data_IF_579595781796
#
_entry.id   IF_579595781796
#
_cell.length_a   1.000
_cell.length_b   1.000
_cell.length_c   1.000
_cell.angle_alpha   90.00
_cell.angle_beta   90.00
_cell.angle_gamma   90.00
#
_symmetry.space_group_name_H-M   'P 1'
#
loop_
_entity.id
_entity.type
_entity.pdbx_description
1 polymer ?
#
# COMPACT_ATOMS: atom_id res chain seq x y z
N UNK A 1 1.03 14.30 -63.44
CA UNK A 1 0.97 15.01 -62.36
C UNK A 1 0.80 14.26 -61.04
N UNK A 2 1.79 14.55 -60.00
CA UNK A 2 2.43 13.50 -59.17
C UNK A 2 2.06 14.52 -58.05
N UNK A 3 0.94 13.83 -56.87
CA UNK A 3 0.49 14.47 -56.20
C UNK A 3 1.33 13.99 -54.66
N UNK A 4 2.19 14.68 -54.44
CA UNK A 4 3.32 14.53 -52.99
C UNK A 4 2.38 14.67 -52.01
N UNK A 5 1.95 13.69 -51.53
CA UNK A 5 1.25 14.00 -50.04
C UNK A 5 2.37 13.44 -49.20
N UNK A 6 3.26 14.08 -48.61
CA UNK A 6 4.28 14.39 -47.34
C UNK A 6 3.25 14.11 -46.09
N UNK A 7 3.65 12.85 -45.84
CA UNK A 7 2.99 12.37 -44.78
C UNK A 7 3.98 12.85 -43.21
N UNK A 8 3.58 14.01 -42.89
CA UNK A 8 4.21 14.65 -41.74
C UNK A 8 4.53 13.73 -40.57
N UNK A 9 5.15 13.01 -40.52
CA UNK A 9 5.50 11.91 -39.20
C UNK A 9 5.15 13.71 -38.12
N UNK A 10 4.45 13.48 -37.39
CA UNK A 10 4.22 14.33 -36.26
C UNK A 10 5.97 13.96 -34.97
N UNK A 11 6.68 15.26 -34.86
CA UNK A 11 7.32 15.39 -34.43
C UNK A 11 7.12 15.49 -32.78
N UNK A 12 8.02 14.79 -32.04
CA UNK A 12 7.69 14.78 -30.53
C UNK A 12 7.13 15.94 -29.49
N UNK A 13 7.92 17.13 -29.99
CA UNK A 13 7.57 18.77 -29.85
C UNK A 13 6.11 18.69 -30.29
N UNK A 14 5.50 18.39 -31.44
CA UNK A 14 4.01 18.51 -31.66
C UNK A 14 2.68 18.11 -30.97
N UNK A 15 3.67 16.81 -30.36
CA UNK A 15 2.59 15.61 -29.57
C UNK A 15 3.01 16.31 -28.46
N UNK A 16 4.09 17.23 -27.58
CA UNK A 16 3.69 17.64 -26.40
C UNK A 16 3.13 19.11 -26.43
N UNK A 17 3.00 19.77 -27.45
CA UNK A 17 2.12 20.72 -27.39
C UNK A 17 0.63 20.33 -27.44
N UNK A 18 0.64 19.56 -28.10
CA UNK A 18 -1.02 19.04 -28.29
C UNK A 18 -1.68 18.59 -27.17
N UNK A 19 -1.27 18.17 -26.13
CA UNK A 19 -1.08 17.48 -24.86
C UNK A 19 -1.23 18.59 -23.84
N UNK A 20 -0.38 19.74 -23.90
CA UNK A 20 -0.45 21.04 -22.85
C UNK A 20 -1.74 21.47 -23.28
N UNK A 21 -3.31 20.99 -22.63
CA UNK A 21 -4.56 21.81 -22.52
C UNK A 21 -4.24 23.15 -21.57
N UNK A 22 -4.01 24.30 -21.97
CA UNK A 22 -4.37 25.49 -21.42
C UNK A 22 -5.52 25.05 -20.21
N UNK A 23 -4.90 25.79 -19.02
CA UNK A 23 -6.27 26.10 -18.00
C UNK A 23 -7.66 27.08 -18.92
N UNK A 24 -7.13 28.07 -19.77
CA UNK A 24 -7.76 28.57 -20.19
C UNK A 24 -8.82 27.69 -20.97
N UNK A 25 -8.17 26.92 -22.00
CA UNK A 25 -9.35 25.91 -22.57
C UNK A 25 -9.96 25.18 -21.88
N UNK A 26 -9.59 24.69 -20.69
CA UNK A 26 -10.18 23.68 -19.68
C UNK A 26 -11.68 24.59 -19.23
N UNK A 27 -11.54 25.61 -18.87
CA UNK A 27 -12.28 26.92 -18.85
C UNK A 27 -13.38 27.04 -20.04
N UNK A 28 -13.00 27.07 -20.89
CA UNK A 28 -13.87 27.42 -22.19
C UNK A 28 -14.61 26.39 -22.48
N UNK A 29 -14.02 25.46 -22.14
CA UNK A 29 -14.41 23.74 -22.63
C UNK A 29 -15.65 23.84 -21.68
N UNK A 30 -15.72 23.94 -20.21
CA UNK A 30 -16.50 24.02 -19.16
C UNK A 30 -17.55 25.03 -19.61
N UNK A 31 -17.69 26.37 -20.48
CA UNK A 31 -18.41 27.34 -20.78
C UNK A 31 -19.67 26.43 -21.80
N UNK A 32 -18.91 25.43 -22.62
CA UNK A 32 -19.74 25.14 -23.79
C UNK A 32 -20.59 23.92 -23.67
N UNK A 33 -20.43 23.50 -22.41
CA UNK A 33 -21.43 22.01 -21.80
C UNK A 33 -21.80 22.24 -20.54
N UNK A 34 -22.98 23.40 -20.25
CA UNK A 34 -23.78 23.44 -19.31
C UNK A 34 -23.55 22.26 -18.07
N UNK A 35 -23.66 21.09 -18.63
CA UNK A 35 -23.62 19.92 -17.68
C UNK A 35 -22.41 19.62 -16.96
N UNK A 36 -21.44 19.83 -17.97
CA UNK A 36 -20.23 19.82 -17.28
C UNK A 36 -19.54 20.72 -16.08
N UNK A 37 -19.82 22.44 -16.89
CA UNK A 37 -19.77 23.32 -15.48
C UNK A 37 -20.34 23.19 -14.19
N UNK A 38 -21.25 22.42 -14.17
CA UNK A 38 -22.30 22.25 -12.71
C UNK A 38 -21.48 21.22 -12.06
N UNK A 39 -21.40 19.99 -12.81
CA UNK A 39 -20.59 18.82 -12.26
C UNK A 39 -18.99 19.12 -11.70
N UNK A 40 -18.26 20.24 -12.32
CA UNK A 40 -16.94 20.54 -11.65
C UNK A 40 -17.42 21.19 -10.49
N UNK A 41 -18.01 22.67 -11.08
CA UNK A 41 -18.46 23.22 -9.64
C UNK A 41 -18.67 22.74 -8.40
N UNK A 42 -19.60 21.58 -8.50
CA UNK A 42 -20.25 20.76 -7.64
C UNK A 42 -18.85 19.83 -6.65
N UNK A 43 -17.86 19.40 -7.77
CA UNK A 43 -17.11 18.78 -7.15
C UNK A 43 -15.66 19.31 -6.91
N UNK A 44 -15.47 20.58 -7.04
CA UNK A 44 -14.77 21.55 -6.36
C UNK A 44 -15.32 22.20 -5.33
N UNK A 45 -16.56 22.78 -5.17
CA UNK A 45 -17.82 22.72 -3.94
C UNK A 45 -17.46 21.42 -2.59
N UNK A 46 -17.66 20.28 -2.90
CA UNK A 46 -17.23 19.32 -2.23
C UNK A 46 -15.81 18.88 -1.93
N UNK A 47 -15.14 19.53 -3.10
CA UNK A 47 -13.60 19.22 -2.22
C UNK A 47 -13.21 20.12 -1.42
N UNK A 48 -13.68 21.28 -1.70
CA UNK A 48 -13.73 22.69 -0.41
C UNK A 48 -14.05 22.64 0.61
N UNK A 49 -15.32 21.93 0.63
CA UNK A 49 -16.14 21.68 2.20
C UNK A 49 -15.17 20.34 2.86
N UNK A 50 -14.59 19.45 1.91
CA UNK A 50 -14.18 18.22 2.78
C UNK A 50 -12.74 19.02 3.28
N UNK A 51 -12.17 19.59 2.43
CA UNK A 51 -10.61 20.18 3.31
C UNK A 51 -10.75 21.12 4.29
N UNK A 52 -12.15 21.97 4.14
CA UNK A 52 -12.49 23.03 5.38
C UNK A 52 -12.38 22.68 6.90
N UNK A 53 -13.47 21.24 6.27
CA UNK A 53 -14.02 20.12 7.48
C UNK A 53 -13.03 19.66 8.14
N UNK A 54 -11.97 19.15 7.28
CA UNK A 54 -10.73 18.52 7.95
C UNK A 54 -9.70 19.72 8.75
N UNK A 55 -9.94 20.53 8.13
CA UNK A 55 -8.35 21.28 8.42
C UNK A 55 -9.38 22.18 9.78
N UNK A 56 -10.61 22.33 10.05
CA UNK A 56 -11.05 22.79 11.00
C UNK A 56 -11.38 21.79 12.14
N UNK A 57 -11.24 20.55 11.59
CA UNK A 57 -11.11 19.31 13.10
C UNK A 57 -10.17 19.36 13.44
N UNK A 58 -8.68 19.46 12.77
CA UNK A 58 -7.36 19.65 13.01
C UNK A 58 -6.96 20.89 13.52
N UNK A 59 -7.59 21.90 13.56
CA UNK A 59 -7.32 23.03 14.21
C UNK A 59 -8.04 23.03 15.77
N UNK A 60 -8.99 22.38 15.50
CA UNK A 60 -9.53 22.03 16.66
C UNK A 60 -9.30 21.41 17.75
N UNK A 61 -8.64 20.30 17.51
CA UNK A 61 -8.20 19.18 18.32
C UNK A 61 -6.93 20.14 18.83
N UNK A 62 -5.91 20.88 17.75
CA UNK A 62 -4.75 21.09 18.10
C UNK A 62 -5.27 22.60 19.14
N UNK A 63 -6.17 23.50 18.74
CA UNK A 63 -5.87 24.56 19.70
C UNK A 63 -6.47 23.58 21.57
N UNK A 64 -7.85 22.41 21.35
CA UNK A 64 -8.10 21.99 22.51
C UNK A 64 -7.34 21.10 23.04
N UNK A 65 -6.19 20.83 22.02
CA UNK A 65 -4.72 19.77 23.11
C UNK A 65 -4.09 20.03 23.84
N UNK A 66 -3.80 20.93 22.53
CA UNK A 66 -2.27 22.37 23.40
C UNK A 66 -2.37 22.34 24.83
N UNK A 67 -2.87 22.87 25.36
CA UNK A 67 -2.96 23.48 26.73
C UNK A 67 -2.97 22.41 27.82
N UNK A 68 -2.95 21.42 27.30
CA UNK A 68 -3.38 19.56 28.20
C UNK A 68 -2.39 19.18 27.88
N UNK A 69 -1.02 19.25 27.12
CA UNK A 69 0.31 19.16 26.74
C UNK A 69 1.17 19.16 28.10
N UNK A 70 1.05 18.48 29.51
CA UNK A 70 1.87 18.78 30.29
C UNK A 70 2.97 17.69 30.03
N UNK A 71 4.62 18.11 31.03
CA UNK A 71 5.61 16.98 31.14
C UNK A 71 5.15 15.92 31.29
N UNK A 72 4.20 15.29 32.38
CA UNK A 72 4.29 14.32 32.85
C UNK A 72 3.53 13.68 32.22
N UNK A 73 2.58 14.00 30.66
CA UNK A 73 2.18 13.16 30.08
C UNK A 73 3.21 12.30 29.11
N UNK A 74 4.56 12.96 29.21
CA UNK A 74 5.93 11.96 28.92
C UNK A 74 6.24 11.11 29.64
N UNK A 75 5.62 11.10 31.25
CA UNK A 75 6.20 10.31 32.25
C UNK A 75 6.58 8.81 31.62
N UNK A 76 7.24 8.18 32.16
CA UNK A 76 7.73 6.19 31.62
C UNK A 76 6.52 5.79 32.78
N UNK A 77 6.21 6.16 33.81
CA UNK A 77 5.45 5.49 34.71
C UNK A 77 3.81 6.28 34.14
N UNK A 78 3.24 4.95 34.38
CA UNK A 78 1.68 4.79 34.19
C UNK A 78 0.93 5.00 35.35
N UNK A 79 0.46 5.72 36.03
CA UNK A 79 -0.10 5.91 37.25
C UNK A 79 -2.04 6.48 36.69
N UNK A 80 -2.74 6.01 37.58
CA UNK A 80 -4.40 6.58 37.52
C UNK A 80 -4.55 8.09 37.67
N UNK A 81 -3.50 8.82 38.06
CA UNK A 81 -3.61 10.05 38.15
C UNK A 81 -2.92 11.02 37.23
N UNK A 82 -1.61 9.88 36.37
CA UNK A 82 -1.00 10.17 35.87
C UNK A 82 -1.17 9.34 34.34
N UNK A 83 -2.04 10.29 33.26
CA UNK A 83 -2.66 8.88 32.18
C UNK A 83 -1.61 9.52 31.26
N UNK A 84 0.03 8.61 31.69
CA UNK A 84 0.92 9.25 30.39
C UNK A 84 0.42 8.23 29.14
N UNK A 85 1.01 9.15 28.01
CA UNK A 85 1.25 8.77 26.78
C UNK A 85 2.67 7.31 26.58
N UNK A 86 3.58 8.00 26.88
CA UNK A 86 4.97 7.27 26.82
C UNK A 86 4.84 5.44 26.72
N UNK A 87 4.28 4.78 27.92
CA UNK A 87 3.55 3.56 27.71
C UNK A 87 3.28 3.22 26.29
N UNK A 88 1.99 3.64 26.08
CA UNK A 88 1.39 3.25 25.04
C UNK A 88 1.79 3.20 23.31
N UNK A 89 2.92 4.57 23.62
CA UNK A 89 3.60 4.65 22.30
C UNK A 89 5.03 3.56 21.92
N UNK A 90 5.65 3.46 22.76
CA UNK A 90 6.35 2.50 23.67
C UNK A 90 5.85 1.10 22.56
N UNK A 91 4.80 0.44 23.34
CA UNK A 91 4.20 -0.68 22.85
C UNK A 91 3.38 -0.37 21.55
N UNK A 92 2.76 0.80 20.97
CA UNK A 92 2.56 0.61 20.05
C UNK A 92 3.97 0.45 18.63
N UNK A 93 4.70 0.84 18.87
CA UNK A 93 6.30 0.94 18.28
C UNK A 93 6.72 -0.65 17.92
N UNK A 94 7.00 -1.44 19.38
CA UNK A 94 7.28 -2.56 19.58
C UNK A 94 6.22 -3.55 19.07
N UNK A 95 4.98 -3.61 18.92
CA UNK A 95 4.06 -3.89 18.10
C UNK A 95 4.28 -3.98 17.29
N UNK A 96 3.78 -3.12 16.39
CA UNK A 96 4.01 -2.35 15.25
C UNK A 96 5.41 -3.94 14.35
N UNK A 97 6.75 -3.29 15.03
CA UNK A 97 7.68 -3.74 14.83
C UNK A 97 8.07 -5.01 14.43
N UNK A 98 7.38 -5.56 15.77
CA UNK A 98 6.74 -7.33 15.79
C UNK A 98 6.39 -7.89 15.12
N UNK A 99 5.47 -7.00 14.35
CA UNK A 99 4.02 -7.40 13.48
C UNK A 99 4.48 -7.48 11.77
N UNK A 100 5.42 -6.38 11.54
CA UNK A 100 6.30 -6.32 10.50
C UNK A 100 7.31 -7.79 10.10
N UNK A 101 7.81 -7.45 10.83
CA UNK A 101 9.28 -8.45 11.14
C UNK A 101 8.75 -9.54 10.70
N UNK A 102 7.51 -9.99 11.17
CA UNK A 102 7.04 -11.56 10.87
C UNK A 102 5.85 -11.50 9.78
N UNK A 103 5.24 -10.50 9.42
CA UNK A 103 4.42 -10.29 8.63
C UNK A 103 5.30 -9.99 7.32
N UNK A 104 5.78 -9.18 7.32
CA UNK A 104 6.56 -9.01 5.60
C UNK A 104 7.47 -9.79 5.05
N UNK A 105 8.12 -10.80 5.85
CA UNK A 105 8.85 -11.38 5.28
C UNK A 105 8.14 -12.47 4.77
N UNK A 106 7.18 -13.26 5.32
CA UNK A 106 6.06 -14.43 5.38
C UNK A 106 5.41 -13.98 3.52
N UNK A 107 4.55 -12.46 3.95
CA UNK A 107 3.85 -12.26 2.96
C UNK A 107 4.60 -12.13 1.20
N UNK A 108 6.21 -11.41 1.28
CA UNK A 108 6.78 -11.50 0.18
C UNK A 108 7.32 -12.69 0.02
N UNK A 109 7.85 -13.86 1.06
CA UNK A 109 7.84 -15.18 0.22
C UNK A 109 6.66 -15.66 -0.47
N UNK A 110 5.55 -15.83 -0.15
CA UNK A 110 4.21 -16.32 -0.04
C UNK A 110 4.02 -15.43 -1.75
N UNK A 111 3.96 -14.14 -1.85
CA UNK A 111 3.84 -13.65 -3.41
C UNK A 111 5.18 -13.79 -4.39
N UNK A 112 6.48 -14.07 -3.74
CA UNK A 112 7.52 -14.37 -4.88
C UNK A 112 6.88 -15.64 -5.13
N UNK A 113 6.44 -16.97 -4.75
CA UNK A 113 6.35 -18.40 -4.56
C UNK A 113 5.56 -18.40 -5.62
N UNK A 114 3.85 -17.37 -5.21
CA UNK A 114 2.60 -17.02 -6.30
C UNK A 114 3.22 -16.31 -7.85
N UNK A 115 4.06 -15.80 -7.74
CA UNK A 115 4.57 -14.94 -9.37
C UNK A 115 5.77 -15.70 -10.15
N UNK A 116 6.39 -16.53 -9.23
CA UNK A 116 7.57 -17.03 -9.85
C UNK A 116 7.82 -18.69 -10.39
N UNK A 117 7.26 -19.12 -9.38
CA UNK A 117 7.31 -20.69 -9.10
C UNK A 117 5.79 -21.08 -9.19
N UNK A 118 5.22 -20.37 -9.34
CA UNK A 118 3.45 -21.19 -9.37
C UNK A 118 3.24 -21.27 -10.89
N UNK A 119 3.12 -22.72 -11.34
CA UNK A 119 2.84 -22.45 -12.75
C UNK A 119 1.34 -22.03 -13.04
N UNK A 120 0.88 -21.45 -14.53
CA UNK A 120 0.01 -20.46 -14.67
C UNK A 120 -1.42 -21.93 -14.34
N UNK A 121 -2.40 -21.23 -14.09
CA UNK A 121 -3.66 -22.51 -14.20
C UNK A 121 -3.76 -23.27 -12.80
N UNK A 122 -2.59 -23.41 -12.38
CA UNK A 122 -2.66 -24.20 -11.05
C UNK A 122 -3.90 -23.62 -10.06
N UNK A 123 -4.89 -24.43 -10.05
CA UNK A 123 -6.15 -23.92 -8.80
C UNK A 123 -5.60 -23.94 -7.42
N UNK A 124 -4.64 -24.20 -7.05
CA UNK A 124 -4.14 -24.34 -5.84
C UNK A 124 -3.77 -22.27 -5.48
N UNK A 125 -3.22 -21.80 -6.65
CA UNK A 125 -2.62 -19.96 -6.75
C UNK A 125 -4.18 -19.51 -6.61
N UNK A 126 -4.51 -19.95 -7.37
CA UNK A 126 -6.13 -19.20 -7.70
C UNK A 126 -7.15 -18.95 -6.50
N UNK A 127 -7.07 -20.54 -6.05
CA UNK A 127 -7.96 -20.14 -4.24
C UNK A 127 -6.72 -19.56 -3.13
N UNK A 128 -5.74 -19.59 -3.30
CA UNK A 128 -4.76 -18.50 -2.44
C UNK A 128 -5.23 -17.15 -2.49
N UNK A 129 -5.00 -16.52 -4.09
CA UNK A 129 -5.52 -15.34 -4.40
C UNK A 129 -6.92 -14.80 -3.91
N UNK A 130 -7.96 -15.60 -3.94
CA UNK A 130 -9.15 -15.66 -3.85
C UNK A 130 -9.60 -15.11 -2.16
N UNK A 131 -8.94 -16.04 -1.66
CA UNK A 131 -8.60 -16.54 -0.23
C UNK A 131 -8.14 -14.95 0.28
N UNK A 132 -7.02 -14.75 -0.44
CA UNK A 132 -6.21 -13.43 0.33
C UNK A 132 -6.94 -11.95 0.18
N UNK A 133 -7.71 -11.85 -0.90
CA UNK A 133 -8.52 -11.17 -1.71
C UNK A 133 -9.88 -10.46 -0.79
N UNK A 134 -10.53 -12.39 -0.20
CA UNK A 134 -11.44 -12.01 0.44
C UNK A 134 -11.60 -11.67 1.84
N UNK A 135 -10.33 -12.10 2.40
CA UNK A 135 -9.50 -11.65 3.66
C UNK A 135 -9.37 -9.94 3.94
N UNK A 136 -8.88 -9.35 2.41
CA UNK A 136 -8.29 -8.37 2.93
C UNK A 136 -9.61 -7.08 2.83
N UNK A 137 -10.89 -7.59 2.51
CA UNK A 137 -12.32 -7.07 2.33
C UNK A 137 -13.02 -7.23 3.89
N UNK A 138 -12.70 -8.26 4.98
CA UNK A 138 -12.79 -8.12 6.28
C UNK A 138 -12.78 -6.77 7.05
N UNK A 139 -13.73 -6.22 7.63
CA UNK A 139 -13.68 -5.58 8.75
C UNK A 139 -12.87 -5.33 9.71
N UNK A 140 -11.84 -5.01 10.40
CA UNK A 140 -10.16 -4.90 11.49
C UNK A 140 -11.27 -5.45 12.96
N UNK A 141 -12.55 -5.18 13.00
CA UNK A 141 -12.82 -5.43 14.14
C UNK A 141 -13.25 -6.98 14.07
N UNK A 142 -13.74 -8.22 13.24
CA UNK A 142 -13.65 -8.95 12.85
C UNK A 142 -12.22 -10.09 13.29
N UNK A 143 -11.34 -9.13 12.51
CA UNK A 143 -9.54 -9.94 13.33
C UNK A 143 -9.13 -9.62 14.53
N UNK A 144 -9.72 -8.11 15.12
CA UNK A 144 -9.67 -8.09 16.44
C UNK A 144 -10.66 -9.18 17.49
N UNK A 145 -11.78 -9.45 16.98
CA UNK A 145 -12.82 -10.25 17.88
C UNK A 145 -12.39 -11.83 17.87
N UNK A 146 -11.83 -12.12 16.29
CA UNK A 146 -11.21 -13.72 16.45
C UNK A 146 -9.54 -13.67 17.29
N UNK A 147 -9.11 -12.34 17.18
CA UNK A 147 -7.47 -12.85 18.16
C UNK A 147 -7.56 -12.56 19.52
N UNK A 148 -8.95 -12.04 19.90
CA UNK A 148 -9.04 -12.23 21.06
C UNK A 148 -9.72 -13.34 21.60
N UNK A 149 -10.76 -14.32 21.07
CA UNK A 149 -11.30 -15.73 20.81
C UNK A 149 -9.77 -16.67 20.82
N UNK A 150 -9.07 -16.69 19.89
CA UNK A 150 -8.50 -17.56 19.44
C UNK A 150 -7.12 -17.22 20.33
N UNK A 151 -6.63 -16.14 20.36
CA UNK A 151 -5.01 -16.19 21.29
C UNK A 151 -5.32 -15.95 22.94
N UNK A 152 -6.31 -15.20 22.88
CA UNK A 152 -6.31 -14.98 24.21
C UNK A 152 -7.23 -15.57 24.83
N UNK A 153 -8.49 -16.51 24.85
CA UNK A 153 -9.29 -17.15 25.14
C UNK A 153 -8.98 -18.64 24.87
N UNK A 154 -8.60 -19.07 23.78
CA UNK A 154 -8.49 -20.68 23.94
C UNK A 154 -7.08 -20.82 23.69
N UNK A 155 -5.98 -19.83 23.37
CA UNK A 155 -4.26 -20.25 23.59
C UNK A 155 -3.96 -19.80 24.47
N UNK A 156 -4.99 -19.37 25.89
CA UNK A 156 -4.55 -18.97 26.71
C UNK A 156 -3.48 -17.85 27.09
N UNK A 157 -3.35 -16.88 25.87
CA UNK A 157 -2.06 -16.44 26.31
C UNK A 157 -2.44 -14.81 27.00
N UNK A 158 -3.69 -14.68 26.98
CA UNK A 158 -3.87 -13.93 28.21
C UNK A 158 -3.97 -12.06 26.96
N UNK A 159 -4.30 -11.25 28.01
CA UNK A 159 -3.81 -9.91 27.03
C UNK A 159 -2.51 -9.81 27.42
N UNK A 160 -1.61 -10.28 26.14
CA UNK A 160 -0.40 -9.70 25.71
C UNK A 160 -0.25 -9.28 24.48
N UNK A 161 0.88 -8.61 24.66
CA UNK A 161 1.49 -7.88 23.47
C UNK A 161 1.98 -8.94 21.99
N UNK A 162 2.02 -10.30 22.38
CA UNK A 162 2.37 -11.00 21.55
C UNK A 162 1.09 -11.47 20.39
N UNK A 163 -0.38 -11.57 21.58
CA UNK A 163 -1.39 -12.30 20.82
C UNK A 163 -1.83 -10.83 20.04
N UNK A 164 -2.09 -9.56 20.90
CA UNK A 164 -1.82 -8.27 19.61
C UNK A 164 -1.17 -8.16 18.03
N UNK A 165 0.20 -8.63 18.59
CA UNK A 165 1.25 -8.89 17.27
C UNK A 165 0.68 -9.72 16.73
N UNK A 166 0.32 -11.07 16.92
CA UNK A 166 -0.22 -12.50 15.82
C UNK A 166 -1.45 -11.85 15.43
N UNK A 167 -2.31 -11.19 15.76
CA UNK A 167 -3.70 -10.75 15.27
C UNK A 167 -3.39 -9.66 14.14
N UNK A 168 -2.13 -8.56 14.78
CA UNK A 168 -1.96 -7.92 13.25
C UNK A 168 -1.30 -8.75 12.23
N UNK A 169 -0.49 -9.52 12.76
CA UNK A 169 0.22 -10.20 11.83
C UNK A 169 -1.05 -11.02 10.86
N UNK A 170 -2.04 -11.45 11.12
CA UNK A 170 -3.00 -11.96 10.05
C UNK A 170 -3.58 -11.11 9.87
N UNK A 171 -4.12 -10.14 9.56
CA UNK A 171 -5.01 -9.14 9.32
C UNK A 171 -3.79 -8.52 8.21
N UNK A 172 -2.64 -8.45 8.59
CA UNK A 172 -1.44 -7.18 6.84
C UNK A 172 -1.07 -8.42 6.48
N UNK A 173 -0.89 -9.51 6.72
CA UNK A 173 -0.36 -10.61 5.68
C UNK A 173 -1.29 -10.76 4.52
N UNK A 174 -2.19 -10.58 4.42
CA UNK A 174 -2.88 -11.14 2.54
C UNK A 174 -2.66 -9.71 1.97
N UNK A 175 -2.97 -8.20 2.76
CA UNK A 175 -2.41 -7.16 2.03
C UNK A 175 -0.85 -7.38 1.40
N UNK A 176 0.27 -7.16 2.48
CA UNK A 176 1.58 -7.22 1.96
C UNK A 176 1.46 -8.22 1.07
N UNK A 177 0.94 -9.58 1.19
CA UNK A 177 1.23 -10.56 0.08
C UNK A 177 0.75 -9.91 -1.65
N UNK A 178 -0.57 -9.03 -1.16
CA UNK A 178 -0.87 -8.91 -2.48
C UNK A 178 -0.51 -7.85 -3.50
N UNK A 179 0.13 -6.93 -2.23
CA UNK A 179 0.93 -5.59 -2.85
C UNK A 179 2.62 -6.22 -3.39
N UNK A 180 2.95 -6.91 -2.69
CA UNK A 180 4.05 -8.02 -3.50
C UNK A 180 4.13 -8.61 -4.78
N UNK A 181 2.96 -8.91 -4.70
CA UNK A 181 2.76 -9.54 -6.07
C UNK A 181 2.28 -8.94 -6.93
N UNK A 182 2.05 -7.51 -6.98
CA UNK A 182 1.68 -6.11 -7.55
C UNK A 182 2.63 -5.74 -8.07
N UNK A 183 3.45 -5.75 -7.63
CA UNK A 183 4.53 -5.05 -7.56
C UNK A 183 5.86 -6.10 -8.50
N UNK A 184 5.52 -7.33 -8.21
CA UNK A 184 6.19 -8.12 -8.42
C UNK A 184 6.22 -8.39 -10.38
N UNK A 185 4.58 -8.27 -10.62
CA UNK A 185 4.33 -8.42 -11.93
C UNK A 185 4.31 -7.10 -13.01
N UNK A 186 4.47 -6.06 -11.79
CA UNK A 186 4.86 -4.76 -12.44
C UNK A 186 6.41 -4.74 -13.31
N UNK A 187 7.28 -5.41 -13.07
CA UNK A 187 8.72 -5.51 -13.68
C UNK A 187 8.40 -6.20 -14.72
N UNK A 188 8.91 -5.49 -15.68
CA UNK A 188 9.38 -6.04 -17.58
C UNK A 188 10.00 -7.27 -17.11
N UNK A 189 9.32 -8.23 -17.98
CA UNK A 189 10.29 -9.88 -18.10
C UNK A 189 11.22 -9.54 -18.56
N UNK A 190 11.76 -8.49 -19.06
CA UNK A 190 13.60 -8.01 -19.44
C UNK A 190 14.72 -8.16 -18.92
N UNK A 191 14.00 -8.07 -17.08
CA UNK A 191 15.01 -8.25 -16.03
C UNK A 191 15.25 -9.45 -15.57
N UNK A 192 14.20 -10.27 -16.23
CA UNK A 192 14.08 -11.76 -15.35
C UNK A 192 14.55 -12.71 -16.31
N UNK A 193 15.06 -11.85 -17.79
CA UNK A 193 15.78 -12.57 -18.61
C UNK A 193 17.13 -12.36 -18.65
N UNK A 194 17.55 -11.10 -18.18
CA UNK A 194 19.41 -10.63 -17.54
C UNK A 194 19.31 -11.68 -16.28
N UNK A 195 18.57 -12.15 -15.93
CA UNK A 195 19.01 -12.99 -14.36
C UNK A 195 19.03 -14.50 -14.90
N UNK A 196 18.83 -14.42 -16.11
CA UNK A 196 18.95 -16.37 -16.41
C UNK A 196 20.05 -16.38 -16.95
N UNK A 197 20.08 -15.02 -17.46
CA UNK A 197 21.35 -15.28 -18.78
C UNK A 197 23.11 -15.30 -17.78
N UNK A 198 22.81 -14.17 -16.68
CA UNK A 198 23.84 -14.48 -16.12
C UNK A 198 23.94 -15.90 -15.56
N UNK A 199 23.07 -16.30 -14.82
CA UNK A 199 23.28 -17.43 -13.84
C UNK A 199 23.63 -18.57 -14.81
N UNK A 200 23.44 -18.69 -16.23
CA UNK A 200 24.08 -19.74 -17.38
C UNK A 200 25.58 -19.26 -17.42
N UNK A 201 25.63 -17.92 -17.77
CA UNK A 201 26.95 -17.37 -17.76
C UNK A 201 28.09 -17.85 -16.87
N UNK A 202 27.81 -17.80 -15.14
CA UNK A 202 28.47 -18.70 -14.16
C UNK A 202 28.06 -19.99 -13.82
N UNK A 203 27.17 -20.27 -14.59
CA UNK A 203 27.80 -22.05 -14.63
C UNK A 203 28.46 -22.37 -15.48
N UNK A 204 28.11 -21.84 -16.63
CA UNK A 204 29.55 -22.51 -17.91
C UNK A 204 31.19 -22.24 -17.34
N UNK A 205 31.10 -20.89 -16.32
CA UNK A 205 32.22 -20.69 -16.05
C UNK A 205 33.15 -21.64 -14.97
N UNK A 206 31.78 -21.73 -13.70
CA UNK A 206 32.48 -23.26 -13.06
C UNK A 206 32.77 -24.51 -14.35
N UNK A 207 31.69 -24.50 -14.99
CA UNK A 207 32.05 -26.29 -15.89
C UNK A 207 33.63 -26.02 -16.44
N UNK A 208 33.84 -24.80 -17.15
CA UNK A 208 35.36 -24.75 -17.63
C UNK A 208 36.61 -24.77 -16.62
N UNK A 209 36.19 -24.00 -15.27
CA UNK A 209 37.00 -24.31 -14.31
C UNK A 209 37.42 -25.89 -13.75
N UNK A 210 36.46 -26.17 -13.60
CA UNK A 210 36.04 -27.94 -13.05
C UNK A 210 36.87 -28.82 -14.20
N UNK A 211 37.30 -28.37 -15.76
CA UNK A 211 37.72 -28.99 -16.43
C UNK A 211 39.35 -28.74 -16.77
N UNK A 212 39.65 -27.60 -16.09
CA UNK A 212 41.22 -27.74 -16.26
C UNK A 212 42.11 -28.09 -14.59
#
# INVERSE_FOLDING_TARGET
MQTNTAVVEPTVENMKKRNQTSTADRIHSYLRHPGSGVLALLTIGAAIVTFAVLFFLVAYILVKGIPYLTPDLFSLEYTSDNVSLMPSLINTFIMTALSLVIAAPLGIFAAIYLVEYAKKGNKLVQVIRITAETLSGIPSIVYGLFGMLFFVTALHWGMSLLAGACTLVIMVLPLIMRTAEEALKAVPDSYSCLLYTSRELIRADKEQEKRK
#
